data_IF_838267047888
#
_entry.id   IF_838267047888
#
_cell.length_a   1.000
_cell.length_b   1.000
_cell.length_c   1.000
_cell.angle_alpha   90.00
_cell.angle_beta   90.00
_cell.angle_gamma   90.00
#
_symmetry.space_group_name_H-M   'P 1'
#
loop_
_entity.id
_entity.type
_entity.pdbx_description
1 polymer ?
#
# COMPACT_ATOMS: atom_id res chain seq x y z
N UNK A 1 -7.33 -0.30 10.51
CA UNK A 1 -5.69 -0.34 10.40
C UNK A 1 -5.13 0.12 12.12
N UNK A 2 -4.05 0.22 12.44
CA UNK A 2 -3.32 0.94 13.30
C UNK A 2 -2.52 1.82 12.76
N UNK A 3 -1.97 3.25 13.51
CA UNK A 3 -0.72 3.83 12.98
C UNK A 3 0.26 2.68 12.70
N UNK A 4 0.63 3.04 11.96
CA UNK A 4 2.35 2.35 10.96
C UNK A 4 3.35 3.24 10.39
N UNK A 5 3.35 4.47 10.54
CA UNK A 5 4.24 5.33 10.24
C UNK A 5 4.27 6.25 11.08
N UNK A 6 5.34 6.99 11.24
CA UNK A 6 5.57 8.56 12.22
C UNK A 6 4.16 9.44 12.18
N UNK A 7 4.53 9.90 10.98
CA UNK A 7 2.94 10.63 10.51
C UNK A 7 1.76 10.56 11.17
N UNK A 8 1.26 8.89 10.79
CA UNK A 8 -0.18 8.80 11.15
C UNK A 8 -0.26 8.51 12.81
N UNK A 9 0.96 8.29 13.53
CA UNK A 9 1.25 8.17 14.97
C UNK A 9 0.64 9.86 15.21
N UNK A 10 1.12 10.66 14.79
CA UNK A 10 1.51 12.27 15.24
C UNK A 10 -0.35 12.32 15.02
N UNK A 11 -0.57 12.30 14.05
CA UNK A 11 -2.49 12.44 13.01
C UNK A 11 -3.48 11.86 14.48
N UNK A 12 -2.97 10.93 14.79
CA UNK A 12 -4.02 9.84 15.45
C UNK A 12 -3.71 10.62 17.15
N UNK A 13 -2.47 10.81 17.76
CA UNK A 13 -2.46 11.52 18.94
C UNK A 13 -3.01 12.72 18.87
N UNK A 14 -3.14 13.75 18.08
CA UNK A 14 -3.84 14.59 18.09
C UNK A 14 -5.16 14.72 18.28
N UNK A 15 -5.64 14.25 17.16
CA UNK A 15 -6.92 14.12 16.50
C UNK A 15 -7.98 12.75 17.58
N UNK A 16 -7.60 12.13 17.85
CA UNK A 16 -7.99 10.97 19.59
C UNK A 16 -9.39 10.54 19.02
N UNK A 17 -9.69 10.25 17.93
CA UNK A 17 -11.08 9.58 17.12
C UNK A 17 -10.80 8.87 15.74
N UNK A 18 -11.20 7.83 15.32
CA UNK A 18 -11.13 6.83 14.36
C UNK A 18 -11.25 7.90 13.03
N UNK A 19 -10.24 7.95 12.02
CA UNK A 19 -10.12 8.18 10.54
C UNK A 19 -10.65 7.47 9.82
N UNK A 20 -10.71 7.92 8.57
CA UNK A 20 -10.85 6.90 7.26
C UNK A 20 -9.91 7.42 6.23
N UNK A 21 -8.48 6.21 6.38
CA UNK A 21 -7.77 5.92 5.75
C UNK A 21 -7.24 5.46 4.69
N UNK A 22 -8.11 5.49 3.67
CA UNK A 22 -8.20 5.35 2.27
C UNK A 22 -7.34 5.34 0.96
N UNK A 23 -7.09 4.46 -0.10
CA UNK A 23 -6.01 4.76 -0.80
C UNK A 23 -6.64 6.05 -1.75
N UNK A 24 -5.64 7.06 -1.98
CA UNK A 24 -5.79 8.33 -2.88
C UNK A 24 -5.76 8.35 -4.09
N UNK A 25 -6.58 7.50 -4.70
CA UNK A 25 -6.45 7.43 -6.37
C UNK A 25 -8.06 7.85 -7.22
N UNK A 26 -8.10 8.66 -7.98
CA UNK A 26 -9.06 7.98 -8.83
C UNK A 26 -9.45 6.48 -9.53
N UNK A 27 -10.85 6.83 -9.32
CA UNK A 27 -11.45 5.33 -10.05
C UNK A 27 -10.60 4.59 -11.45
N UNK A 28 -10.53 3.35 -11.24
CA UNK A 28 -9.95 2.77 -12.23
C UNK A 28 -8.02 3.01 -12.73
N UNK A 29 -7.51 4.17 -11.45
CA UNK A 29 -6.20 4.84 -11.81
C UNK A 29 -5.51 4.04 -10.71
N UNK A 30 -4.19 3.97 -10.98
CA UNK A 30 -3.21 3.19 -9.93
C UNK A 30 -3.01 4.31 -8.88
N UNK A 31 -2.54 4.26 -7.52
CA UNK A 31 -2.19 4.88 -6.85
C UNK A 31 -1.36 5.94 -7.02
N UNK A 32 -1.03 7.82 -6.95
CA UNK A 32 0.03 8.25 -7.46
C UNK A 32 1.27 8.26 -6.44
N UNK A 33 2.06 8.09 -6.44
CA UNK A 33 3.51 7.84 -5.39
C UNK A 33 4.61 9.24 -5.83
N UNK A 34 4.14 10.30 -6.46
CA UNK A 34 4.66 11.25 -6.62
C UNK A 34 3.66 12.63 -5.98
N UNK A 35 4.37 14.04 -5.78
CA UNK A 35 3.51 14.74 -5.16
C UNK A 35 2.95 15.90 -6.36
N UNK A 36 3.27 15.71 -7.67
CA UNK A 36 2.49 16.56 -8.72
C UNK A 36 1.16 15.22 -8.86
N UNK A 37 1.57 14.11 -9.30
CA UNK A 37 0.54 13.06 -9.33
C UNK A 37 -0.72 13.63 -8.24
N UNK A 38 0.19 13.36 -7.40
CA UNK A 38 -1.19 13.31 -6.66
C UNK A 38 -1.91 14.45 -6.12
N UNK A 39 -1.26 15.88 -6.45
CA UNK A 39 -2.28 16.92 -6.58
C UNK A 39 -2.79 16.87 -8.31
N UNK A 40 -3.17 16.39 -9.41
CA UNK A 40 -3.07 16.38 -10.66
C UNK A 40 -4.55 15.41 -10.26
N UNK A 41 -4.23 14.30 -9.41
CA UNK A 41 -5.11 13.44 -9.56
C UNK A 41 -6.37 13.66 -8.52
N UNK A 42 -6.11 14.16 -7.60
CA UNK A 42 -7.15 14.50 -6.48
C UNK A 42 -7.49 15.97 -5.80
N UNK A 43 -6.78 17.04 -6.66
CA UNK A 43 -7.33 18.49 -6.45
C UNK A 43 -9.12 18.82 -6.07
N UNK A 44 -9.57 18.35 -7.21
CA UNK A 44 -11.10 17.97 -7.18
C UNK A 44 -11.77 17.20 -5.76
N UNK A 45 -11.34 16.23 -4.89
CA UNK A 45 -11.32 15.69 -3.24
C UNK A 45 -10.84 16.05 -2.75
N UNK A 46 -9.90 16.55 -2.49
CA UNK A 46 -9.51 16.63 -1.47
C UNK A 46 -9.10 18.76 -0.86
N UNK A 47 -9.66 18.68 0.00
CA UNK A 47 -9.72 20.27 0.64
C UNK A 47 -7.85 20.59 1.04
N UNK A 48 -7.00 19.55 1.05
CA UNK A 48 -5.36 20.17 1.55
C UNK A 48 -4.74 18.72 1.17
N UNK A 49 -3.26 19.25 1.06
CA UNK A 49 -2.52 18.30 0.88
C UNK A 49 -1.35 18.33 1.83
N UNK A 50 -1.40 17.29 2.95
CA UNK A 50 -0.54 16.83 3.44
C UNK A 50 0.82 16.12 2.84
N UNK A 51 2.01 16.58 2.25
CA UNK A 51 3.25 16.02 1.33
C UNK A 51 4.29 16.31 2.08
N UNK A 52 5.04 15.81 1.82
CA UNK A 52 6.72 15.08 2.28
C UNK A 52 7.49 15.55 0.72
N UNK A 53 8.66 15.66 1.36
CA UNK A 53 9.62 15.57 -0.08
C UNK A 53 10.79 14.10 0.01
N UNK A 54 9.87 13.04 0.48
CA UNK A 54 10.47 11.91 1.05
C UNK A 54 10.43 10.99 -0.47
N UNK A 55 10.62 10.83 -1.48
CA UNK A 55 10.45 10.31 -2.31
C UNK A 55 9.72 8.64 -2.74
N UNK A 56 8.57 7.92 -3.26
CA UNK A 56 8.08 6.91 -2.88
C UNK A 56 8.54 6.06 -4.45
N UNK A 57 9.28 5.45 -4.14
CA UNK A 57 10.27 5.11 -5.68
C UNK A 57 9.08 3.51 -6.02
N UNK A 58 8.61 3.30 -4.96
CA UNK A 58 7.35 1.33 -5.39
C UNK A 58 5.77 1.73 -4.70
N UNK A 59 5.11 1.35 -5.99
CA UNK A 59 3.68 1.23 -4.85
C UNK A 59 3.59 0.41 -3.83
N UNK A 60 3.21 0.60 -2.97
CA UNK A 60 2.85 -0.60 -2.20
C UNK A 60 1.75 0.16 -1.26
N UNK A 61 0.40 -0.66 -1.69
CA UNK A 61 -0.69 -0.62 -0.76
C UNK A 61 -0.83 -1.46 0.21
N UNK A 62 -1.73 -1.08 1.52
CA UNK A 62 -1.67 -1.57 2.25
C UNK A 62 -2.81 -3.29 2.08
N UNK A 63 -1.96 -4.01 2.89
CA UNK A 63 -2.53 -5.65 2.74
C UNK A 63 -3.30 -5.76 3.76
N UNK A 64 -4.40 -6.42 3.55
CA UNK A 64 -6.00 -6.80 3.77
C UNK A 64 -5.55 -8.16 4.85
N UNK A 65 -5.77 -8.13 5.53
CA UNK A 65 -6.34 -9.67 6.34
C UNK A 65 -7.49 -9.97 6.72
N UNK A 66 -8.22 -11.02 6.94
CA UNK A 66 -9.25 -11.03 7.99
C UNK A 66 -8.79 -11.34 9.58
N UNK A 67 -10.03 -11.22 10.52
CA UNK A 67 -9.29 -11.64 11.27
C UNK A 67 -9.38 -12.85 11.63
N UNK A 68 -9.73 -14.07 10.71
CA UNK A 68 -9.48 -15.00 10.05
C UNK A 68 -8.16 -15.64 10.20
N UNK A 69 -7.75 -14.54 10.13
CA UNK A 69 -5.68 -14.59 8.93
C UNK A 69 -6.11 -14.93 7.78
N UNK A 70 -7.22 -15.18 7.12
CA UNK A 70 -6.96 -15.22 5.65
C UNK A 70 -6.45 -13.57 5.04
N UNK A 71 -5.64 -14.05 3.93
CA UNK A 71 -5.22 -12.80 3.02
C UNK A 71 -6.17 -12.58 1.81
N UNK A 72 -6.34 -11.47 1.99
CA UNK A 72 -7.16 -10.82 0.93
C UNK A 72 -6.38 -10.05 -0.20
N UNK A 73 -5.47 -9.31 0.38
CA UNK A 73 -4.27 -8.69 -0.54
C UNK A 73 -3.09 -8.58 0.30
N UNK A 74 -2.53 -9.08 -0.26
CA UNK A 74 -0.78 -9.43 0.05
C UNK A 74 0.19 -8.29 -0.61
N UNK A 75 0.16 -7.11 0.01
CA UNK A 75 1.03 -6.09 -0.60
C UNK A 75 2.15 -5.52 0.71
N UNK A 76 1.78 -4.39 1.27
CA UNK A 76 2.95 -3.91 2.26
C UNK A 76 3.25 -4.49 3.74
N UNK A 77 4.14 -4.75 4.31
CA UNK A 77 4.51 -5.72 5.44
C UNK A 77 4.52 -7.11 4.91
N UNK A 78 4.32 -7.84 3.66
CA UNK A 78 4.43 -8.87 3.01
C UNK A 78 5.83 -8.95 1.78
N UNK A 79 5.46 -8.33 1.08
CA UNK A 79 6.37 -7.95 -0.40
C UNK A 79 7.87 -7.42 0.32
N UNK A 80 8.71 -7.99 -0.23
CA UNK A 80 8.99 -9.05 -1.16
C UNK A 80 9.57 -10.49 -0.90
N UNK A 81 8.82 -10.55 0.65
CA UNK A 81 9.39 -11.98 1.58
C UNK A 81 9.23 -13.31 0.31
N UNK A 82 10.40 -14.09 0.06
CA UNK A 82 10.05 -15.10 -0.42
C UNK A 82 8.93 -16.20 0.21
N UNK A 83 8.86 -17.24 -0.90
CA UNK A 83 7.67 -18.45 -0.19
C UNK A 83 8.61 -19.26 -0.86
N UNK A 84 8.64 -20.63 0.12
CA UNK A 84 10.08 -21.60 0.23
C UNK A 84 8.37 -22.63 -1.35
N UNK A 85 8.77 -23.30 -2.02
CA UNK A 85 8.42 -24.16 -3.24
C UNK A 85 7.82 -25.46 -2.10
N UNK A 86 6.48 -26.25 -2.38
CA UNK A 86 6.43 -27.29 -2.11
C UNK A 86 7.77 -28.68 -1.87
N UNK A 87 7.99 -29.71 -1.29
CA UNK A 87 8.89 -30.39 -1.16
C UNK A 87 8.90 -30.90 -2.75
N UNK A 88 10.15 -31.50 -3.07
CA UNK A 88 10.22 -31.79 -4.75
C UNK A 88 10.97 -30.97 -5.50
N UNK A 89 10.47 -29.68 -5.12
CA UNK A 89 10.75 -28.65 -6.23
C UNK A 89 12.24 -28.29 -5.79
N UNK A 90 13.45 -28.47 -6.78
CA UNK A 90 14.59 -28.46 -6.87
C UNK A 90 15.00 -27.84 -8.03
N UNK A 91 16.78 -27.10 -8.03
CA UNK A 91 16.87 -26.54 -9.59
C UNK A 91 16.25 -26.13 -10.34
N UNK A 92 15.59 -25.46 -9.91
CA UNK A 92 14.03 -24.70 -10.61
C UNK A 92 15.06 -23.57 -11.51
N UNK A 93 15.13 -23.22 -12.60
CA UNK A 93 15.37 -22.46 -13.84
C UNK A 93 14.73 -20.80 -13.17
N UNK A 94 15.36 -19.93 -13.51
CA UNK A 94 14.75 -18.37 -13.25
C UNK A 94 13.48 -18.33 -13.85
N UNK A 95 12.28 -18.25 -13.92
CA UNK A 95 10.80 -18.11 -14.39
C UNK A 95 10.14 -16.58 -13.93
N UNK A 96 9.51 -16.28 -14.42
CA UNK A 96 8.72 -15.26 -14.11
C UNK A 96 7.34 -15.57 -14.91
N UNK A 97 6.65 -15.39 -13.48
CA UNK A 97 5.15 -15.67 -13.65
C UNK A 97 4.08 -14.18 -13.86
N UNK A 98 3.31 -13.83 -14.98
CA UNK A 98 2.99 -12.64 -14.95
C UNK A 98 1.60 -12.19 -14.49
N UNK A 99 0.98 -13.64 -14.26
CA UNK A 99 -0.42 -14.14 -14.08
C UNK A 99 -1.46 -13.08 -14.38
N UNK A 100 -2.66 -13.52 -14.17
CA UNK A 100 -4.12 -12.24 -14.47
C UNK A 100 -4.26 -11.02 -13.90
N UNK A 101 -4.07 -9.71 -14.22
CA UNK A 101 -4.55 -8.69 -13.62
C UNK A 101 -5.92 -8.48 -13.70
#
# INVERSE_FOLDING_TARGET
>A
MLPANPLQHLLLQELNYPLVMTSGNLSGRPPAITNEQALDDLHDIADGFLLHNRDIVQRMDDSVVRDSGEMLRRSRGYVPDAIALPPGFRDVPPILCLARI
#
